data_IF_343596335967
#
_entry.id   IF_343596335967
#
_cell.length_a   1.000
_cell.length_b   1.000
_cell.length_c   1.000
_cell.angle_alpha   90.00
_cell.angle_beta   90.00
_cell.angle_gamma   90.00
#
_symmetry.space_group_name_H-M   'P 1'
#
loop_
_entity.id
_entity.type
_entity.pdbx_description
1 polymer ?
#
# COMPACT_ATOMS: atom_id res chain seq x y z
N UNK A 1 1.08 -11.09 -15.49
CA UNK A 1 0.91 -11.72 -14.26
C UNK A 1 0.16 -10.18 -13.35
N UNK A 2 -1.31 -10.34 -13.31
CA UNK A 2 -2.07 -9.48 -12.78
C UNK A 2 -1.20 -8.73 -11.32
N UNK A 3 -1.71 -7.35 -11.42
CA UNK A 3 -1.33 -6.36 -10.20
C UNK A 3 -2.35 -5.79 -9.61
N UNK A 4 -2.12 -5.71 -8.37
CA UNK A 4 -2.97 -5.19 -7.56
C UNK A 4 -4.02 -3.79 -7.52
N UNK A 5 -4.48 -3.80 -7.15
CA UNK A 5 -6.20 -2.02 -7.18
C UNK A 5 -5.87 -1.86 -5.97
N UNK A 6 -5.84 -0.59 -5.49
CA UNK A 6 -5.91 -0.22 -4.02
C UNK A 6 -7.13 1.41 -4.32
N UNK A 7 -7.36 1.60 -2.91
CA UNK A 7 -8.54 2.51 -3.05
C UNK A 7 -8.22 3.16 -1.88
N UNK A 8 -7.94 4.68 -1.57
CA UNK A 8 -7.94 5.11 -0.58
C UNK A 8 -9.81 4.90 0.43
N UNK A 9 -9.01 4.31 2.11
CA UNK A 9 -10.73 3.60 2.81
C UNK A 9 -11.50 4.41 2.81
N UNK A 10 -11.16 5.79 2.88
CA UNK A 10 -12.40 6.67 3.02
C UNK A 10 -13.67 6.76 1.87
N UNK A 11 -12.88 6.33 1.00
CA UNK A 11 -13.17 6.16 -0.11
C UNK A 11 -14.73 5.23 -0.26
N UNK A 12 -14.14 4.13 0.53
CA UNK A 12 -14.51 2.72 0.59
C UNK A 12 -16.08 2.76 1.54
N UNK A 13 -16.93 0.98 1.17
CA UNK A 13 -18.18 1.26 1.74
C UNK A 13 -18.02 1.89 3.49
N UNK A 14 -19.00 2.31 4.32
CA UNK A 14 -19.28 2.74 5.18
C UNK A 14 -18.84 1.61 6.11
N UNK A 15 -19.43 0.32 5.91
CA UNK A 15 -19.40 -0.90 6.66
C UNK A 15 -17.86 -1.31 7.25
N UNK A 16 -16.73 -0.93 6.42
CA UNK A 16 -15.39 -1.14 6.56
C UNK A 16 -14.98 -0.09 7.35
N UNK A 17 -15.40 1.26 6.72
CA UNK A 17 -14.77 2.69 7.50
C UNK A 17 -15.39 2.71 8.95
N UNK A 18 -16.24 1.97 9.63
CA UNK A 18 -16.74 2.15 10.81
C UNK A 18 -15.80 1.69 11.94
N UNK A 19 -15.08 -0.15 11.14
CA UNK A 19 -14.45 -0.83 11.99
C UNK A 19 -12.81 -0.44 12.17
N UNK A 20 -12.60 0.52 11.79
CA UNK A 20 -11.32 1.37 12.46
C UNK A 20 -11.53 2.68 13.09
N UNK A 21 -11.68 2.40 14.38
CA UNK A 21 -11.85 3.74 14.87
C UNK A 21 -10.44 3.61 15.70
N UNK A 22 -9.26 3.48 15.75
CA UNK A 22 -8.44 4.10 16.56
C UNK A 22 -6.92 3.93 15.58
N UNK A 23 -6.13 4.70 15.88
CA UNK A 23 -4.81 4.34 15.24
C UNK A 23 -3.90 4.37 14.32
N UNK A 24 -4.41 4.46 12.98
CA UNK A 24 -3.86 4.41 11.87
C UNK A 24 -4.58 5.14 10.94
N UNK A 25 -3.67 6.31 10.82
CA UNK A 25 -4.07 7.94 9.99
C UNK A 25 -4.38 7.18 8.48
N UNK A 26 -3.79 6.64 7.75
CA UNK A 26 -4.02 6.10 6.01
C UNK A 26 -4.06 4.51 5.86
N UNK A 27 -5.09 4.17 5.48
CA UNK A 27 -5.20 3.08 5.06
C UNK A 27 -5.47 2.99 3.49
N UNK A 28 -5.45 2.00 2.68
CA UNK A 28 -5.91 1.33 1.27
C UNK A 28 -6.64 0.38 1.47
N UNK A 29 -7.98 0.31 0.37
CA UNK A 29 -8.47 -0.91 0.41
C UNK A 29 -8.00 -1.75 -0.99
N UNK A 30 -7.66 -3.15 -1.03
CA UNK A 30 -7.05 -4.08 -1.95
C UNK A 30 -8.42 -4.30 -2.47
N UNK A 31 -8.89 -3.25 -3.71
CA UNK A 31 -10.16 -3.97 -4.51
C UNK A 31 -9.88 -4.87 -5.75
N UNK A 32 -8.74 -5.31 -6.08
CA UNK A 32 -8.61 -6.16 -7.64
C UNK A 32 -6.99 -6.57 -6.65
N UNK A 33 -6.93 -8.14 -7.11
CA UNK A 33 -6.12 -8.97 -6.11
C UNK A 33 -4.98 -8.74 -7.45
N UNK A 34 -3.85 -9.28 -6.47
CA UNK A 34 -2.65 -9.43 -7.89
C UNK A 34 -1.11 -9.93 -6.81
N UNK A 35 -0.08 -9.51 -7.86
CA UNK A 35 1.35 -9.81 -7.02
C UNK A 35 1.88 -8.71 -6.80
N UNK A 36 2.32 -8.10 -5.97
CA UNK A 36 3.70 -7.03 -5.99
C UNK A 36 4.47 -7.30 -4.94
N UNK A 37 5.59 -6.65 -4.83
CA UNK A 37 6.76 -6.62 -3.77
C UNK A 37 6.89 -8.23 -3.65
N UNK A 38 6.99 -9.27 -4.26
CA UNK A 38 7.18 -10.64 -3.62
C UNK A 38 5.88 -10.98 -2.67
N UNK A 39 4.88 -9.85 -2.66
CA UNK A 39 3.61 -10.38 -1.69
C UNK A 39 2.55 -10.73 -2.77
N UNK A 40 1.57 -12.03 -2.61
CA UNK A 40 0.44 -12.07 -3.32
C UNK A 40 -0.84 -11.27 -2.41
N UNK A 41 -1.22 -9.87 -2.70
CA UNK A 41 -2.22 -9.72 -2.28
C UNK A 41 -3.81 -9.64 -2.45
N UNK A 42 -4.87 -9.69 -1.70
CA UNK A 42 -6.05 -10.37 -1.94
C UNK A 42 -7.21 -8.86 -1.60
N UNK A 43 -8.03 -9.21 -2.35
CA UNK A 43 -9.24 -8.06 -2.45
C UNK A 43 -9.94 -8.14 -0.28
N UNK A 44 -9.98 -7.40 0.19
CA UNK A 44 -10.58 -6.68 1.45
C UNK A 44 -8.93 -6.50 2.20
N UNK A 45 -8.50 -6.89 1.72
CA UNK A 45 -7.48 -6.45 2.89
C UNK A 45 -6.86 -4.66 2.77
N UNK A 46 -6.47 -4.34 3.60
CA UNK A 46 -6.14 -3.17 4.00
C UNK A 46 -4.88 -2.79 4.21
N UNK A 47 -4.06 -1.99 3.30
CA UNK A 47 -2.64 -1.57 3.48
C UNK A 47 -2.80 0.05 4.41
N UNK A 48 -1.58 -0.47 5.57
CA UNK A 48 -1.62 0.52 6.07
C UNK A 48 -0.18 1.15 6.03
N UNK A 49 -0.01 2.29 6.11
CA UNK A 49 0.87 3.07 5.26
C UNK A 49 1.58 3.92 6.68
N UNK A 50 2.91 4.43 6.91
CA UNK A 50 3.94 5.11 7.79
C UNK A 50 4.30 6.01 6.77
N UNK A 51 3.80 7.32 7.16
CA UNK A 51 4.21 8.90 6.79
C UNK A 51 5.69 8.65 6.40
N UNK A 52 6.62 9.35 5.25
CA UNK A 52 7.73 8.75 4.50
C UNK A 52 8.15 8.64 3.68
N UNK A 53 9.41 8.81 2.42
CA UNK A 53 9.59 8.57 1.50
C UNK A 53 10.77 7.57 1.68
N UNK A 54 10.71 6.27 3.04
CA UNK A 54 11.91 5.30 2.68
C UNK A 54 11.66 4.69 1.57
N UNK A 55 12.93 3.84 1.52
CA UNK A 55 13.07 2.71 0.53
C UNK A 55 12.29 1.62 0.91
N UNK A 56 11.76 0.81 -0.51
CA UNK A 56 10.58 -0.13 -0.26
C UNK A 56 9.21 -0.11 -1.07
N UNK A 57 8.66 -0.79 -0.34
CA UNK A 57 7.13 -0.85 -0.96
C UNK A 57 6.12 0.63 -0.38
N UNK A 58 5.46 1.13 -0.95
CA UNK A 58 5.18 2.36 -1.28
C UNK A 58 3.89 2.55 -1.46
N UNK A 59 2.80 3.54 -1.07
CA UNK A 59 1.99 4.34 -1.74
C UNK A 59 1.92 5.21 -2.55
N UNK A 60 1.43 5.25 -4.14
CA UNK A 60 1.99 6.45 -4.71
C UNK A 60 0.70 7.06 -5.16
N UNK A 61 0.49 8.25 -4.85
CA UNK A 61 -0.73 8.98 -5.47
C UNK A 61 -0.43 10.22 -6.26
N UNK A 62 -1.25 10.54 -7.50
CA UNK A 62 -1.41 10.72 -8.35
C UNK A 62 -1.09 12.48 -8.19
N UNK A 63 -0.42 13.64 -8.05
CA UNK A 63 -0.31 14.88 -8.57
C UNK A 63 -1.68 15.94 -9.04
N UNK A 64 -2.57 14.69 -9.79
CA UNK A 64 -3.55 15.27 -10.86
C UNK A 64 -4.49 14.27 -10.44
N UNK A 65 -5.18 13.98 -11.54
CA UNK A 65 -6.32 13.27 -12.17
C UNK A 65 -5.69 11.55 -12.05
N UNK A 66 -6.53 10.30 -11.13
CA UNK A 66 -5.48 9.52 -11.38
C UNK A 66 -6.00 8.28 -10.55
N UNK A 67 -5.64 6.92 -10.27
CA UNK A 67 -5.77 6.59 -8.64
C UNK A 67 -4.37 6.13 -8.49
N UNK A 68 -4.92 5.90 -7.20
CA UNK A 68 -3.55 5.63 -6.09
C UNK A 68 -3.15 3.89 -6.66
N UNK A 69 -1.98 3.42 -6.19
CA UNK A 69 -1.59 2.61 -6.73
C UNK A 69 -0.44 1.95 -5.77
N UNK A 70 0.19 0.95 -5.86
CA UNK A 70 1.28 0.51 -4.81
C UNK A 70 2.13 0.50 -5.60
N UNK A 71 3.60 1.08 -5.51
CA UNK A 71 4.60 1.50 -5.96
C UNK A 71 5.89 1.21 -5.35
N UNK A 72 7.05 1.43 -5.63
CA UNK A 72 8.16 1.59 -4.50
C UNK A 72 9.24 2.95 -5.02
N UNK A 73 9.54 2.89 -3.72
CA UNK A 73 10.88 3.82 -3.42
C UNK A 73 12.07 3.24 -3.32
N UNK A 74 13.50 3.58 -4.13
CA UNK A 74 14.87 3.49 -4.12
C UNK A 74 15.55 4.64 -4.78
N UNK A 75 15.93 4.40 -3.44
CA UNK A 75 16.52 6.14 -3.16
C UNK A 75 15.94 7.46 -3.98
N UNK A 76 16.35 8.13 -4.81
CA UNK A 76 15.19 9.11 -5.15
C UNK A 76 14.37 8.74 -6.27
N UNK A 77 14.23 7.43 -6.76
CA UNK A 77 13.53 7.32 -7.65
C UNK A 77 12.11 6.82 -7.76
N UNK A 78 10.74 6.67 -8.03
CA UNK A 78 9.89 5.84 -7.81
C UNK A 78 9.58 4.95 -8.84
N UNK A 79 9.09 3.79 -8.54
CA UNK A 79 8.47 2.72 -9.27
C UNK A 79 7.30 2.16 -9.14
N UNK A 80 6.46 1.90 -10.20
CA UNK A 80 5.24 1.87 -10.42
C UNK A 80 5.35 -0.31 -10.07
N UNK A 81 3.82 -0.61 -10.14
CA UNK A 81 3.59 -1.62 -10.26
C UNK A 81 4.41 -2.72 -10.48
N UNK A 82 4.60 -2.47 -12.22
CA UNK A 82 5.26 -3.52 -12.88
C UNK A 82 6.64 -3.02 -13.11
N UNK A 83 7.23 -2.60 -11.73
CA UNK A 83 8.81 -2.15 -11.80
C UNK A 83 8.89 -0.82 -12.89
N UNK A 84 8.27 -0.17 -13.18
CA UNK A 84 8.55 0.99 -14.23
C UNK A 84 8.67 1.95 -13.50
N UNK A 85 9.67 2.89 -13.91
CA UNK A 85 9.80 4.17 -13.74
C UNK A 85 8.65 5.48 -13.55
N UNK A 86 8.51 5.93 -12.62
CA UNK A 86 7.73 6.55 -12.25
C UNK A 86 8.10 7.97 -11.94
N UNK A 87 7.56 9.36 -12.78
CA UNK A 87 7.93 10.55 -12.85
C UNK A 87 7.76 10.94 -11.34
N UNK A 88 8.34 11.59 -10.48
CA UNK A 88 8.36 12.71 -8.74
C UNK A 88 7.25 13.57 -9.54
N UNK A 89 7.03 14.27 -10.86
CA UNK A 89 6.66 15.22 -11.24
C UNK A 89 4.61 14.63 -11.54
N UNK A 90 4.25 14.09 -11.54
CA UNK A 90 3.32 12.76 -11.67
C UNK A 90 2.58 12.43 -10.59
N UNK A 91 3.72 12.14 -9.75
CA UNK A 91 3.50 10.92 -8.85
C UNK A 91 3.95 11.44 -7.26
N UNK A 92 3.49 11.23 -6.59
CA UNK A 92 4.08 11.60 -4.76
C UNK A 92 3.57 10.21 -4.11
N UNK A 93 4.65 10.35 -2.90
CA UNK A 93 4.69 8.85 -2.24
C UNK A 93 3.63 9.42 -0.89
N UNK A 94 2.81 8.76 -0.84
CA UNK A 94 1.87 9.35 0.50
C UNK A 94 2.42 8.34 1.89
N UNK A 95 3.37 7.10 1.64
CA UNK A 95 3.91 6.73 2.40
C UNK A 95 4.27 5.45 2.42
N UNK A 96 4.93 5.12 3.04
CA UNK A 96 5.69 3.55 2.87
C UNK A 96 4.68 2.26 3.19
N UNK A 97 4.71 1.11 2.92
CA UNK A 97 4.02 0.10 3.36
C UNK A 97 4.39 -0.66 4.57
N UNK A 98 3.69 -0.22 5.35
CA UNK A 98 4.35 -0.90 6.71
C UNK A 98 3.48 -2.51 7.01
N UNK A 99 2.59 -2.28 7.05
CA UNK A 99 1.68 -4.04 7.16
C UNK A 99 -0.01 -3.94 6.54
N UNK A 100 -0.21 -4.96 6.61
CA UNK A 100 -1.69 -5.04 6.31
C UNK A 100 -3.03 -6.05 6.87
N UNK A 101 -3.61 -5.21 6.97
CA UNK A 101 -4.51 -6.40 7.83
C UNK A 101 -5.67 -7.09 6.84
N UNK A 102 -6.14 -8.01 7.56
CA UNK A 102 -6.76 -9.49 6.83
C UNK A 102 -7.73 -9.46 7.58
N UNK A 103 -9.13 -9.63 6.90
CA UNK A 103 -9.81 -10.06 7.75
C UNK A 103 -10.19 -11.59 7.74
N UNK A 104 -10.23 -12.25 9.09
CA UNK A 104 -10.23 -13.72 9.40
C UNK A 104 -11.06 -13.90 10.62
N UNK A 105 -12.41 -15.01 10.14
CA UNK A 105 -13.90 -14.45 10.76
C UNK A 105 -14.35 -12.70 10.82
N UNK A 106 -14.48 -12.47 12.16
CA UNK A 106 -15.12 -11.51 12.74
C UNK A 106 -13.60 -10.94 13.50
N UNK A 107 -12.64 -10.97 13.14
CA UNK A 107 -11.47 -10.36 13.77
C UNK A 107 -10.71 -9.51 12.08
N UNK A 108 -9.72 -9.45 13.03
CA UNK A 108 -8.28 -8.70 11.93
C UNK A 108 -6.89 -9.24 12.58
N UNK A 109 -6.13 -9.44 11.44
CA UNK A 109 -4.63 -10.07 11.95
C UNK A 109 -4.01 -9.32 11.09
N UNK A 110 -3.39 -8.31 11.76
CA UNK A 110 -2.12 -7.41 10.97
C UNK A 110 -0.79 -8.02 11.04
N UNK A 111 -0.16 -8.34 9.87
CA UNK A 111 0.85 -8.70 9.44
C UNK A 111 1.86 -7.25 8.84
N UNK A 112 3.03 -7.45 9.41
CA UNK A 112 4.08 -6.67 8.68
C UNK A 112 4.66 -6.83 7.54
N UNK A 113 4.83 -5.92 6.53
CA UNK A 113 5.45 -5.91 5.09
C UNK A 113 6.68 -5.51 5.51
N UNK A 114 7.73 -6.44 5.41
CA UNK A 114 9.45 -5.80 5.21
C UNK A 114 10.08 -4.87 5.95
N UNK A 115 10.56 -5.27 7.18
CA UNK A 115 11.64 -5.19 7.61
C UNK A 115 12.89 -6.13 7.13
N UNK A 116 12.98 -6.45 5.83
CA UNK A 116 14.42 -7.26 5.87
C UNK A 116 15.00 -6.43 6.71
N UNK A 117 15.92 -7.27 8.07
CA UNK A 117 17.26 -6.74 8.24
C UNK A 117 18.13 -7.48 7.39
N UNK A 118 18.95 -6.36 6.89
CA UNK A 118 20.41 -6.63 6.00
C UNK A 118 20.48 -7.25 7.15
N UNK A 119 20.91 -8.98 6.77
CA UNK A 119 22.03 -9.27 7.51
C UNK A 119 23.23 -9.17 6.87
N UNK A 120 24.20 -8.24 7.75
CA UNK A 120 25.53 -7.96 6.89
C UNK A 120 26.42 -9.37 7.02
N UNK A 121 27.02 -9.74 6.04
CA UNK A 121 27.85 -10.56 5.91
C UNK A 121 29.25 -9.63 6.27
#
# INVERSE_FOLDING_TARGET
>A
MAFPAIVPLLAAPPELRRRQAAAIEALYLVTEAGFFAGRRWQVGELVEIAEGEEDGPAVLVPRGFGRCTLGSVRGIRLFGVADEPCSPQRWAVKGRVCAVRRPVGSAWVREEVGHEEQLAA
#
